data_IF_511639277621
#
_entry.id   IF_511639277621
#
_cell.length_a   1.000
_cell.length_b   1.000
_cell.length_c   1.000
_cell.angle_alpha   90.00
_cell.angle_beta   90.00
_cell.angle_gamma   90.00
#
_symmetry.space_group_name_H-M   'P 1'
#
loop_
_entity.id
_entity.type
_entity.pdbx_description
1 polymer ?
#
# COMPACT_ATOMS: atom_id res chain seq x y z
N UNK A 1 -10.24 -7.99 -5.64
CA UNK A 1 -10.66 -6.26 -5.05
C UNK A 1 -10.01 -5.39 -5.84
N UNK A 2 -10.98 -4.24 -6.11
CA UNK A 2 -10.55 -3.14 -7.11
C UNK A 2 -9.68 -2.26 -6.44
N UNK A 3 -9.61 -1.84 -5.29
CA UNK A 3 -9.05 -0.43 -3.99
C UNK A 3 -8.66 -1.35 -3.21
N UNK A 4 -8.11 -0.81 -2.60
CA UNK A 4 -6.90 -0.60 -1.67
C UNK A 4 -6.97 0.20 -0.50
N UNK A 5 -7.06 0.28 1.05
CA UNK A 5 -6.78 1.72 1.66
C UNK A 5 -5.72 1.23 2.77
N UNK A 6 -4.64 1.68 2.92
CA UNK A 6 -3.22 1.71 3.84
C UNK A 6 -3.96 2.88 4.94
N UNK A 7 -3.79 1.81 6.43
CA UNK A 7 -3.73 3.08 7.68
C UNK A 7 -3.07 2.64 8.20
N UNK A 8 -2.58 3.96 9.24
CA UNK A 8 -1.69 3.82 10.09
C UNK A 8 -1.98 4.74 11.46
N UNK A 9 -2.24 4.31 12.39
CA UNK A 9 -2.43 4.83 13.62
C UNK A 9 -3.96 5.19 13.95
N UNK A 10 -4.77 4.47 12.92
CA UNK A 10 -6.31 4.53 12.88
C UNK A 10 -6.81 5.76 12.04
N UNK A 11 -5.42 5.82 11.04
CA UNK A 11 -6.02 6.81 10.03
C UNK A 11 -5.99 6.14 8.17
N UNK A 12 -6.46 5.90 7.44
CA UNK A 12 -6.20 6.22 6.14
C UNK A 12 -4.91 7.32 5.61
N UNK A 13 -3.83 6.28 5.37
CA UNK A 13 -3.02 7.40 5.13
C UNK A 13 -2.68 7.55 3.30
N UNK A 14 -3.29 6.10 3.21
CA UNK A 14 -3.17 6.02 1.35
C UNK A 14 -4.71 5.29 0.89
N UNK A 15 -5.04 5.04 -0.23
CA UNK A 15 -5.88 4.79 -1.19
C UNK A 15 -6.20 4.85 -2.52
N UNK A 16 -6.21 3.37 -3.02
CA UNK A 16 -6.32 3.44 -4.43
C UNK A 16 -6.43 2.40 -4.90
N UNK A 17 -6.08 2.27 -6.05
CA UNK A 17 -6.59 0.42 -7.49
C UNK A 17 -5.21 -0.04 -6.65
N UNK A 18 -5.26 -1.26 -6.51
CA UNK A 18 -4.50 -2.14 -5.99
C UNK A 18 -3.16 -2.05 -6.85
N UNK A 19 -3.28 -2.39 -8.12
CA UNK A 19 -1.91 -2.30 -9.08
C UNK A 19 -1.50 -0.68 -8.86
N UNK A 20 -1.95 0.56 -8.65
CA UNK A 20 -1.57 1.84 -7.91
C UNK A 20 -0.75 1.95 -6.62
N UNK A 21 -1.48 1.24 -5.50
CA UNK A 21 -0.39 1.35 -4.13
C UNK A 21 0.23 0.10 -4.37
N UNK A 22 0.55 -1.24 -5.09
CA UNK A 22 1.35 -1.79 -5.59
C UNK A 22 2.90 -1.34 -6.21
N UNK A 23 2.46 -0.96 -7.45
CA UNK A 23 3.22 -0.45 -8.36
C UNK A 23 4.07 0.69 -7.63
N UNK A 24 3.08 1.83 -7.39
CA UNK A 24 3.29 3.33 -7.60
C UNK A 24 3.20 3.87 -6.23
N UNK A 25 3.26 3.19 -5.04
CA UNK A 25 3.16 3.43 -3.76
C UNK A 25 3.25 5.02 -3.38
N UNK A 26 2.83 6.08 -3.04
CA UNK A 26 3.39 7.76 -2.70
C UNK A 26 3.47 7.58 -1.20
N UNK A 27 2.85 6.90 -0.42
CA UNK A 27 3.34 7.64 1.25
C UNK A 27 4.18 6.66 1.10
N UNK A 28 5.50 7.17 1.97
CA UNK A 28 6.23 6.94 3.11
C UNK A 28 6.28 5.45 3.66
N UNK A 29 4.72 5.42 4.60
CA UNK A 29 5.04 4.24 5.39
C UNK A 29 4.38 2.98 4.12
N UNK A 30 3.31 3.09 3.46
CA UNK A 30 3.42 2.32 2.34
C UNK A 30 4.66 2.03 1.57
N UNK A 31 5.27 2.54 1.41
CA UNK A 31 6.85 2.23 0.73
C UNK A 31 7.60 1.14 1.92
N UNK A 32 7.46 1.46 2.93
CA UNK A 32 8.20 0.89 4.18
C UNK A 32 7.52 -0.38 3.88
N UNK A 33 5.98 -0.19 4.14
CA UNK A 33 5.16 -1.77 4.34
C UNK A 33 5.77 -2.60 3.30
N UNK A 34 5.39 -2.51 2.07
CA UNK A 34 5.68 -3.13 0.98
C UNK A 34 7.10 -3.57 0.67
N UNK A 35 8.08 -3.03 1.24
CA UNK A 35 9.68 -3.46 1.60
C UNK A 35 9.57 -4.42 2.30
N UNK A 36 9.50 -4.43 3.87
CA UNK A 36 9.20 -5.24 4.26
C UNK A 36 8.40 -6.62 4.31
N UNK A 37 7.88 -6.22 3.44
CA UNK A 37 6.58 -7.38 3.24
C UNK A 37 6.37 -7.88 1.36
N UNK A 38 7.52 -8.32 1.09
CA UNK A 38 8.16 -9.27 -0.38
C UNK A 38 6.98 -9.94 -0.78
N UNK A 39 6.78 -10.47 -0.04
CA UNK A 39 5.08 -11.66 -0.77
C UNK A 39 3.92 -10.64 -0.84
N UNK A 40 3.73 -9.71 -0.63
CA UNK A 40 2.65 -8.95 -0.92
C UNK A 40 2.98 -8.09 -2.61
N UNK A 41 4.36 -7.98 -3.00
CA UNK A 41 4.79 -7.90 -3.75
C UNK A 41 4.49 -8.34 -5.59
N UNK A 42 3.88 -9.60 -5.14
CA UNK A 42 3.91 -10.17 -6.60
C UNK A 42 1.81 -10.84 -6.60
N UNK A 43 1.22 -9.96 -6.09
CA UNK A 43 -0.03 -9.84 -6.43
C UNK A 43 -0.80 -8.72 -7.13
#
# INVERSE_FOLDING_TARGET
>A
CDRIAVMNSGKIVEEGKTEEIFNHPQHSYTQTLLSAAPLLSNV
#
